data_IF_031659650607
#
_entry.id   IF_031659650607
#
_cell.length_a   1.000
_cell.length_b   1.000
_cell.length_c   1.000
_cell.angle_alpha   90.00
_cell.angle_beta   90.00
_cell.angle_gamma   90.00
#
_symmetry.space_group_name_H-M   'P 1'
#
loop_
_entity.id
_entity.type
_entity.pdbx_description
1 polymer ?
#
# COMPACT_ATOMS: atom_id res chain seq x y z
N UNK A 1 -13.45 -13.34 -8.42
CA UNK A 1 -13.59 -12.62 -6.90
C UNK A 1 -14.33 -14.10 -6.50
N UNK A 2 -13.84 -14.44 -5.39
CA UNK A 2 -14.20 -15.82 -4.24
C UNK A 2 -15.11 -14.87 -3.76
N UNK A 3 -16.38 -15.97 -3.77
CA UNK A 3 -17.80 -15.81 -3.05
C UNK A 3 -17.54 -16.11 -1.74
N UNK A 4 -16.95 -15.06 -0.72
CA UNK A 4 -17.00 -15.38 0.79
C UNK A 4 -18.16 -16.37 1.47
N UNK A 5 -17.87 -17.60 1.17
CA UNK A 5 -18.72 -18.71 2.06
C UNK A 5 -19.19 -18.43 3.01
N UNK A 6 -20.15 -18.45 3.44
CA UNK A 6 -21.03 -17.77 5.38
C UNK A 6 -20.13 -19.06 6.30
N UNK A 7 -19.90 -20.01 5.88
CA UNK A 7 -18.88 -20.68 6.90
C UNK A 7 -17.20 -19.89 7.24
N UNK A 8 -16.78 -19.26 5.68
CA UNK A 8 -15.59 -18.34 6.02
C UNK A 8 -16.25 -17.26 6.69
N UNK A 9 -17.30 -16.52 6.47
CA UNK A 9 -17.12 -15.77 7.03
C UNK A 9 -17.28 -15.35 8.79
N UNK A 10 -18.58 -16.77 8.73
CA UNK A 10 -18.63 -17.06 10.13
C UNK A 10 -16.78 -17.30 10.87
N UNK A 11 -16.07 -17.90 10.66
CA UNK A 11 -14.88 -18.31 11.08
C UNK A 11 -13.86 -16.95 10.88
N UNK A 12 -13.58 -16.12 10.15
CA UNK A 12 -13.12 -14.77 10.38
C UNK A 12 -13.67 -13.86 12.05
N UNK A 13 -15.41 -13.69 11.97
CA UNK A 13 -15.97 -13.11 13.10
C UNK A 13 -15.45 -14.05 14.24
N UNK A 14 -15.26 -14.83 14.85
CA UNK A 14 -15.12 -15.43 15.75
C UNK A 14 -13.10 -15.50 15.86
N UNK A 15 -12.55 -15.87 15.05
CA UNK A 15 -11.17 -15.08 15.10
C UNK A 15 -11.07 -13.59 15.59
N UNK A 16 -11.81 -13.02 15.28
CA UNK A 16 -11.85 -11.42 15.45
C UNK A 16 -12.42 -10.86 16.99
N UNK A 17 -13.23 -12.17 17.29
CA UNK A 17 -13.77 -11.92 18.62
C UNK A 17 -12.63 -12.56 19.84
N UNK A 18 -11.94 -13.64 19.12
CA UNK A 18 -10.99 -14.53 20.12
C UNK A 18 -10.31 -13.62 20.34
N UNK A 19 -9.08 -12.76 19.62
CA UNK A 19 -8.67 -11.93 19.58
C UNK A 19 -8.47 -10.65 20.55
N UNK A 20 -9.76 -10.59 20.69
CA UNK A 20 -10.06 -9.53 21.28
C UNK A 20 -11.20 -9.28 22.60
N UNK A 21 -10.93 -10.53 23.23
CA UNK A 21 -11.50 -11.36 24.37
C UNK A 21 -13.09 -11.28 24.25
N UNK A 22 -13.57 -11.40 23.00
CA UNK A 22 -15.26 -11.14 23.08
C UNK A 22 -15.68 -12.44 23.08
N UNK A 23 -16.66 -12.83 23.22
CA UNK A 23 -17.44 -13.71 23.02
C UNK A 23 -18.52 -14.00 21.67
N UNK A 24 -18.11 -15.06 20.80
CA UNK A 24 -18.83 -14.53 19.36
C UNK A 24 -20.01 -15.17 19.55
N UNK A 25 -20.38 -16.39 20.51
CA UNK A 25 -22.31 -16.54 20.14
C UNK A 25 -22.22 -16.65 22.11
N UNK A 26 -23.25 -16.29 22.47
CA UNK A 26 -24.11 -15.26 21.69
C UNK A 26 -23.62 -13.83 21.99
N UNK A 27 -23.31 -12.94 20.66
CA UNK A 27 -22.44 -11.57 20.53
C UNK A 27 -23.66 -10.99 20.86
N UNK A 28 -23.14 -9.33 21.52
CA UNK A 28 -24.43 -8.67 21.88
C UNK A 28 -24.14 -8.14 20.39
N UNK A 29 -24.93 -7.16 20.15
CA UNK A 29 -25.00 -6.15 18.93
C UNK A 29 -23.94 -5.56 18.05
N UNK A 30 -23.98 -4.96 20.04
CA UNK A 30 -22.41 -4.07 19.65
C UNK A 30 -21.29 -4.59 19.09
N UNK A 31 -21.06 -6.17 19.20
CA UNK A 31 -20.30 -6.84 18.86
C UNK A 31 -19.99 -6.58 17.42
N UNK A 32 -21.66 -6.95 16.83
CA UNK A 32 -21.57 -7.09 15.46
C UNK A 32 -21.17 -5.39 14.57
N UNK A 33 -21.78 -4.94 15.24
CA UNK A 33 -21.75 -3.34 14.91
C UNK A 33 -19.87 -2.76 15.18
N UNK A 34 -19.12 -3.43 16.03
CA UNK A 34 -17.71 -2.55 16.15
C UNK A 34 -16.99 -3.69 15.14
N UNK A 35 -17.58 -5.24 14.46
CA UNK A 35 -16.86 -5.81 13.86
C UNK A 35 -17.05 -5.25 12.40
N UNK A 36 -18.23 -4.91 11.50
CA UNK A 36 -18.85 -4.35 10.56
C UNK A 36 -17.75 -3.24 10.52
N UNK A 37 -17.61 -1.78 11.65
CA UNK A 37 -17.06 -0.95 11.29
C UNK A 37 -15.50 -1.11 10.94
N UNK A 38 -14.69 -2.23 11.73
CA UNK A 38 -13.63 -3.13 11.37
C UNK A 38 -13.53 -3.17 9.93
N UNK A 39 -14.30 -3.97 9.59
CA UNK A 39 -14.33 -4.49 8.30
C UNK A 39 -14.75 -3.38 6.65
N UNK A 40 -14.71 -2.83 7.12
CA UNK A 40 -14.64 -1.24 6.54
C UNK A 40 -13.35 -0.90 5.68
N UNK A 41 -12.36 -0.85 6.43
CA UNK A 41 -11.24 -0.89 6.43
C UNK A 41 -10.82 -1.22 4.87
N UNK A 42 -11.24 -2.92 4.68
CA UNK A 42 -10.62 -3.86 3.96
C UNK A 42 -11.30 -4.41 2.54
N UNK A 43 -13.20 -4.22 2.99
CA UNK A 43 -14.27 -5.16 2.60
C UNK A 43 -15.04 -3.73 1.59
N UNK A 44 -15.78 -4.01 0.89
CA UNK A 44 -16.52 -3.25 0.27
C UNK A 44 -17.71 -3.73 1.16
N UNK A 45 -19.01 -2.14 1.18
CA UNK A 45 -19.86 -2.66 1.57
C UNK A 45 -21.22 -3.86 1.38
N UNK A 46 -20.97 -4.55 0.04
CA UNK A 46 -22.06 -5.51 -0.25
C UNK A 46 -21.70 -6.71 1.15
N UNK A 47 -19.96 -6.72 0.71
CA UNK A 47 -19.48 -7.81 1.12
C UNK A 47 -19.62 -7.97 3.05
N UNK A 48 -19.65 -6.68 3.57
CA UNK A 48 -19.65 -6.07 5.09
C UNK A 48 -21.35 -6.63 5.50
N UNK A 49 -22.44 -6.07 4.39
CA UNK A 49 -23.54 -6.63 4.68
C UNK A 49 -23.54 -8.35 4.48
N UNK A 50 -22.96 -8.89 3.71
CA UNK A 50 -22.83 -10.50 3.73
C UNK A 50 -22.32 -11.46 4.84
N UNK A 51 -21.52 -10.72 4.97
CA UNK A 51 -20.66 -11.00 6.66
C UNK A 51 -21.90 -11.06 7.81
N UNK A 52 -22.80 -9.89 7.87
CA UNK A 52 -23.34 -9.77 9.05
C UNK A 52 -24.86 -10.56 8.88
N UNK A 53 -24.94 -10.67 7.83
CA UNK A 53 -25.84 -11.80 7.35
C UNK A 53 -25.38 -13.37 7.79
N UNK A 54 -24.27 -13.64 7.42
CA UNK A 54 -23.69 -14.80 7.99
C UNK A 54 -23.56 -15.29 9.07
N UNK A 55 -23.28 -13.83 9.96
CA UNK A 55 -23.22 -14.10 11.70
C UNK A 55 -24.68 -14.52 12.61
N UNK A 56 -25.36 -13.68 11.34
CA UNK A 56 -26.84 -13.69 12.35
C UNK A 56 -27.92 -14.79 11.73
N UNK A 57 -27.26 -15.58 10.68
CA UNK A 57 -27.78 -16.72 10.64
C UNK A 57 -27.25 -18.01 11.39
N UNK A 58 -25.93 -17.86 12.02
CA UNK A 58 -25.39 -18.53 12.61
C UNK A 58 -25.82 -18.64 14.41
N UNK A 59 -26.41 -17.23 14.58
CA UNK A 59 -27.51 -16.89 15.87
C UNK A 59 -28.37 -17.20 15.93
N UNK A 60 -29.43 -17.29 15.03
CA UNK A 60 -30.73 -17.91 14.22
C UNK A 60 -30.29 -19.37 15.18
N UNK A 61 -29.52 -19.65 14.03
CA UNK A 61 -29.25 -21.54 14.22
C UNK A 61 -28.97 -22.20 15.98
N UNK A 62 -28.09 -21.04 16.45
CA UNK A 62 -27.68 -21.39 17.84
C UNK A 62 -28.38 -20.94 19.30
N UNK A 63 -29.12 -19.96 19.14
CA UNK A 63 -29.35 -18.69 19.85
C UNK A 63 -30.60 -18.28 19.99
N UNK A 64 -31.58 -18.30 18.82
CA UNK A 64 -32.79 -17.85 17.89
C UNK A 64 -32.46 -16.69 18.19
N UNK A 65 -31.52 -15.66 17.94
CA UNK A 65 -31.38 -14.15 18.34
C UNK A 65 -30.63 -13.90 17.33
N UNK A 66 -31.28 -12.44 16.25
CA UNK A 66 -30.66 -12.13 15.35
C UNK A 66 -30.41 -10.27 15.64
N UNK A 67 -28.73 -10.71 16.25
CA UNK A 67 -27.94 -8.92 16.01
C UNK A 67 -27.88 -8.33 14.91
N UNK A 68 -28.76 -9.43 14.10
CA UNK A 68 -28.12 -8.30 12.70
C UNK A 68 -29.67 -6.93 12.36
N UNK A 69 -30.50 -7.42 13.05
CA UNK A 69 -32.20 -6.40 13.08
C UNK A 69 -31.85 -5.57 14.37
N UNK A 70 -30.78 -5.83 14.98
CA UNK A 70 -31.03 -4.47 16.33
C UNK A 70 -30.70 -3.35 15.29
N UNK A 71 -31.01 -2.33 15.67
CA UNK A 71 -31.42 -0.47 15.62
C UNK A 71 -29.63 0.04 15.15
N UNK A 72 -28.56 -0.51 16.03
CA UNK A 72 -27.47 -0.30 16.29
C UNK A 72 -26.62 -0.66 14.92
N UNK A 73 -26.75 -1.84 15.21
CA UNK A 73 -26.06 -2.83 13.85
C UNK A 73 -26.91 -1.95 12.45
N UNK A 74 -27.85 -1.70 12.23
CA UNK A 74 -28.43 -1.25 10.97
C UNK A 74 -27.97 -0.03 10.81
N UNK A 75 -28.43 0.73 11.49
CA UNK A 75 -27.54 2.47 11.31
C UNK A 75 -25.83 2.20 11.70
N UNK A 76 -25.23 1.47 12.35
CA UNK A 76 -23.69 1.16 11.73
C UNK A 76 -23.36 0.53 10.13
N UNK A 77 -24.65 0.27 9.98
CA UNK A 77 -24.00 -0.51 8.10
C UNK A 77 -24.74 0.83 7.04
N UNK A 78 -25.97 1.01 7.36
CA UNK A 78 -26.29 2.91 6.91
C UNK A 78 -24.74 4.02 6.59
N UNK A 79 -24.44 4.26 7.56
CA UNK A 79 -23.06 4.67 8.15
C UNK A 79 -22.02 4.58 6.95
N UNK A 80 -21.92 3.20 7.32
CA UNK A 80 -20.79 2.77 5.95
C UNK A 80 -20.96 2.43 4.76
N UNK A 81 -22.49 2.72 4.17
CA UNK A 81 -23.08 2.53 2.85
C UNK A 81 -22.53 4.26 2.21
N UNK A 82 -23.31 4.67 3.57
CA UNK A 82 -22.92 6.70 3.06
C UNK A 82 -21.45 6.95 2.53
N UNK A 83 -20.43 6.31 3.82
CA UNK A 83 -19.18 6.57 3.64
C UNK A 83 -18.67 6.01 2.36
N UNK A 84 -18.91 4.57 2.13
CA UNK A 84 -18.12 4.21 0.81
C UNK A 84 -18.92 5.04 -0.40
N UNK A 85 -19.76 5.36 -0.75
CA UNK A 85 -20.50 6.25 -1.84
C UNK A 85 -19.90 7.41 -1.52
N UNK A 86 -19.56 8.07 -0.64
CA UNK A 86 -18.96 9.60 -0.73
C UNK A 86 -17.52 9.56 -1.09
N UNK A 87 -16.91 8.44 -0.67
CA UNK A 87 -15.45 7.80 -1.20
C UNK A 87 -15.61 7.93 -2.73
N UNK A 88 -16.66 7.27 -3.26
CA UNK A 88 -16.53 6.49 -4.64
C UNK A 88 -16.52 8.26 -5.17
N UNK A 89 -17.58 9.07 -5.16
CA UNK A 89 -17.76 10.18 -5.49
C UNK A 89 -16.68 10.73 -5.17
N UNK A 90 -15.98 11.41 -4.21
CA UNK A 90 -14.69 11.57 -4.33
C UNK A 90 -13.70 10.90 -5.51
N UNK A 91 -13.27 9.83 -5.39
CA UNK A 91 -12.29 9.70 -6.35
C UNK A 91 -12.77 9.44 -8.24
N UNK A 92 -14.02 9.63 -7.95
CA UNK A 92 -14.79 10.52 -9.62
C UNK A 92 -14.44 11.63 -9.65
N UNK A 93 -13.91 12.43 -8.93
CA UNK A 93 -14.28 14.17 -8.98
C UNK A 93 -12.46 14.02 -8.82
N UNK A 94 -11.85 13.35 -8.38
CA UNK A 94 -10.66 13.44 -8.21
C UNK A 94 -9.80 12.82 -9.58
N UNK A 95 -10.46 12.00 -10.44
CA UNK A 95 -10.39 11.11 -11.15
C UNK A 95 -10.81 12.27 -12.49
N UNK A 96 -11.83 13.12 -12.51
CA UNK A 96 -12.25 13.89 -13.84
C UNK A 96 -11.45 15.28 -13.59
N UNK A 97 -10.84 15.76 -12.34
CA UNK A 97 -9.80 16.76 -12.11
C UNK A 97 -8.33 16.31 -12.74
N UNK A 98 -7.77 15.09 -13.44
CA UNK A 98 -6.20 14.63 -13.48
C UNK A 98 -6.57 14.24 -15.11
N UNK A 99 -6.83 14.79 -16.06
CA UNK A 99 -6.90 14.36 -17.64
C UNK A 99 -5.34 14.16 -17.51
N UNK A 100 -5.36 12.54 -18.04
CA UNK A 100 -4.45 12.50 -18.43
C UNK A 100 -3.03 13.37 -19.49
N UNK A 101 -4.08 13.35 -20.81
CA UNK A 101 -3.50 14.74 -21.52
C UNK A 101 -2.57 15.90 -20.21
N UNK A 102 -2.76 16.20 -19.16
CA UNK A 102 -2.08 17.30 -18.42
C UNK A 102 -1.06 16.58 -17.97
N UNK A 103 -0.61 15.50 -17.45
CA UNK A 103 0.83 15.17 -17.57
C UNK A 103 1.21 15.07 -19.10
N UNK A 104 0.84 14.62 -20.03
CA UNK A 104 1.58 15.03 -21.34
C UNK A 104 2.05 15.89 -21.51
N UNK A 105 1.17 17.03 -21.29
CA UNK A 105 1.99 18.30 -21.76
C UNK A 105 3.50 18.54 -20.55
N UNK A 106 3.12 18.44 -19.30
CA UNK A 106 4.89 18.01 -18.85
C UNK A 106 5.82 17.14 -18.54
N UNK A 107 5.06 16.48 -19.34
CA UNK A 107 6.80 15.38 -19.48
C UNK A 107 7.47 16.21 -20.29
N UNK A 108 8.61 16.63 -19.78
CA UNK A 108 9.96 16.80 -20.24
C UNK A 108 10.29 16.87 -21.27
N UNK A 109 10.21 17.23 -22.25
CA UNK A 109 10.80 17.28 -23.84
C UNK A 109 12.06 15.65 -23.96
N UNK A 110 12.01 14.93 -23.95
CA UNK A 110 12.86 13.62 -23.86
C UNK A 110 14.06 14.24 -24.33
N UNK A 111 15.44 14.18 -23.78
CA UNK A 111 16.72 14.71 -24.04
C UNK A 111 16.97 14.19 -25.66
N UNK A 112 16.86 15.44 -26.30
CA UNK A 112 17.26 15.03 -27.81
C UNK A 112 18.94 14.08 -28.19
N UNK A 113 18.77 13.22 -28.75
CA UNK A 113 20.22 12.60 -28.98
C UNK A 113 21.05 13.51 -29.35
N UNK A 114 21.13 14.75 -29.42
CA UNK A 114 21.98 15.61 -29.42
C UNK A 114 22.35 15.99 -27.92
N UNK A 115 21.65 16.33 -26.88
CA UNK A 115 21.88 16.41 -25.45
C UNK A 115 22.37 15.39 -25.00
N UNK A 116 21.95 14.05 -25.20
CA UNK A 116 22.44 12.68 -24.59
C UNK A 116 23.55 12.52 -25.24
N UNK A 117 24.27 13.11 -26.16
CA UNK A 117 25.71 12.92 -26.66
C UNK A 117 26.69 14.09 -26.55
N UNK A 118 26.04 15.61 -25.98
CA UNK A 118 27.17 16.25 -25.68
C UNK A 118 27.47 15.65 -24.18
N UNK A 119 26.44 15.37 -23.31
CA UNK A 119 26.66 14.93 -22.12
C UNK A 119 27.25 13.77 -21.94
N UNK A 120 27.40 12.77 -22.80
CA UNK A 120 28.63 11.34 -23.06
C UNK A 120 29.84 12.18 -23.24
N UNK A 121 29.91 13.03 -23.94
CA UNK A 121 31.28 13.85 -24.90
C UNK A 121 31.98 14.18 -23.31
N UNK A 122 31.05 15.18 -22.84
CA UNK A 122 31.24 15.81 -21.41
C UNK A 122 32.13 15.19 -20.45
N UNK A 123 31.14 13.89 -20.21
CA UNK A 123 31.54 12.93 -19.27
C UNK A 123 33.19 12.18 -19.87
N UNK A 124 33.18 12.10 -21.14
CA UNK A 124 34.60 11.13 -21.64
C UNK A 124 35.84 12.15 -21.78
N UNK A 125 35.46 13.60 -21.88
CA UNK A 125 36.53 14.29 -22.11
C UNK A 125 37.02 14.29 -20.14
N UNK A 126 36.10 14.22 -19.52
CA UNK A 126 36.49 14.92 -17.67
C UNK A 126 37.35 13.39 -17.67
N UNK A 127 36.99 12.50 -17.87
CA UNK A 127 37.77 10.86 -17.60
C UNK A 127 38.86 10.57 -18.44
N UNK A 128 39.01 10.95 -19.39
CA UNK A 128 40.34 11.09 -20.01
C UNK A 128 41.42 12.16 -19.59
N UNK A 129 40.95 13.18 -18.95
CA UNK A 129 41.77 14.55 -18.31
C UNK A 129 42.15 13.87 -17.07
N UNK A 130 41.19 13.48 -16.07
CA UNK A 130 41.43 12.47 -14.63
C UNK A 130 42.83 11.47 -15.03
N UNK A 131 42.32 10.64 -15.95
CA UNK A 131 43.28 9.17 -16.20
C UNK A 131 44.84 10.19 -16.60
N UNK A 132 45.11 11.45 -17.60
CA UNK A 132 46.38 11.88 -17.74
C UNK A 132 47.04 12.64 -16.58
N UNK A 133 45.67 13.17 -15.63
CA UNK A 133 46.67 13.83 -14.58
C UNK A 133 46.69 12.28 -14.10
N UNK A 134 46.65 11.12 -13.94
CA UNK A 134 46.89 10.19 -12.71
C UNK A 134 48.34 9.81 -13.26
N UNK A 135 48.27 9.81 -14.14
CA UNK A 135 49.63 9.16 -15.06
C UNK A 135 50.52 10.20 -15.01
N UNK A 136 50.44 11.24 -15.10
CA UNK A 136 51.44 12.50 -14.80
C UNK A 136 51.73 12.49 -13.70
N UNK A 137 51.05 12.03 -12.78
CA UNK A 137 51.62 12.20 -11.27
C UNK A 137 52.41 10.64 -10.72
N UNK A 138 51.72 10.03 -11.68
CA UNK A 138 52.20 8.66 -10.86
C UNK A 138 54.30 8.78 -12.21
N UNK A 139 54.30 9.27 -12.86
CA UNK A 139 55.90 10.00 -13.88
C UNK A 139 56.29 10.82 -12.59
N UNK A 140 56.02 11.70 -11.97
CA UNK A 140 56.33 12.41 -11.00
C UNK A 140 57.65 12.00 -10.21
N UNK A 141 56.70 10.56 -9.70
CA UNK A 141 56.48 9.72 -8.46
C UNK A 141 58.57 10.01 -8.26
N UNK A 142 59.58 10.74 -7.56
CA UNK A 142 61.03 10.24 -7.59
C UNK A 142 61.20 8.51 -7.19
N UNK A 143 61.89 8.12 -8.16
CA UNK A 143 62.36 6.16 -7.39
C UNK A 143 63.08 6.77 -5.98
N UNK A 144 62.76 6.58 -4.87
CA UNK A 144 63.12 6.47 -3.71
C UNK A 144 64.52 5.18 -3.97
N UNK A 145 65.62 5.39 -4.11
CA UNK A 145 66.82 5.06 -4.14
C UNK A 145 67.21 4.17 -2.90
N UNK A 146 66.72 2.94 -2.75
CA UNK A 146 66.74 1.91 -1.47
C UNK A 146 68.40 2.25 -1.40
N UNK A 147 68.63 2.82 -0.25
CA UNK A 147 70.39 2.82 0.85
C UNK A 147 70.59 1.42 1.34
N UNK A 148 71.07 0.45 1.09
CA UNK A 148 71.22 -0.63 1.72
C UNK A 148 72.21 -0.56 2.90
N UNK A 149 72.13 -0.39 4.09
CA UNK A 149 73.17 0.09 5.43
C UNK A 149 74.30 -1.24 5.21
N UNK A 150 75.22 -0.81 5.05
CA UNK A 150 76.47 -1.70 5.02
C UNK A 150 76.46 -1.90 6.46
N UNK A 151 77.03 -2.99 6.95
CA UNK A 151 76.96 -3.50 8.51
C UNK A 151 78.42 -4.15 8.56
N UNK A 152 79.54 -2.92 9.04
CA UNK A 152 80.45 -3.85 9.76
C UNK A 152 80.32 -3.49 11.06
#
# INVERSE_FOLDING_TARGET
MARLNHTTAWSFFVDWCQKRGLKPLPANPWTVAAYARWCETNHRYQTIVNMVKAIAKEHMRKSRKRPDRHPLVTRTLNLIAKRQEEREEDKTRAAALFHEEDFALQAAPEPTETAARRVQREVQTRTEEAAQGIRRALRATPKLVSRRPSLT
#
